data_IF_158154620870
#
_entry.id   IF_158154620870
#
_cell.length_a   1.000
_cell.length_b   1.000
_cell.length_c   1.000
_cell.angle_alpha   90.00
_cell.angle_beta   90.00
_cell.angle_gamma   90.00
#
_symmetry.space_group_name_H-M   'P 1'
#
loop_
_entity.id
_entity.type
_entity.pdbx_description
1 polymer ?
#
# COMPACT_ATOMS: atom_id res chain seq x y z
N UNK A 1 11.64 3.58 -1.84
CA UNK A 1 10.57 3.20 -1.26
C UNK A 1 9.99 1.70 -0.69
N UNK A 2 9.87 1.87 0.37
CA UNK A 2 8.99 0.66 1.14
C UNK A 2 7.29 0.51 1.15
N UNK A 3 7.08 -0.69 0.58
CA UNK A 3 5.97 -1.01 0.52
C UNK A 3 5.42 -1.40 2.03
N UNK A 4 4.12 -0.58 2.66
CA UNK A 4 3.55 -1.21 4.03
C UNK A 4 4.05 0.64 4.37
N UNK A 5 2.58 1.34 4.48
CA UNK A 5 2.89 2.79 4.98
C UNK A 5 2.90 2.75 6.08
N UNK A 6 3.91 3.86 6.94
CA UNK A 6 4.37 4.05 8.17
C UNK A 6 4.01 6.00 7.83
N UNK A 7 2.68 6.38 8.74
CA UNK A 7 2.42 7.49 8.76
C UNK A 7 3.60 8.33 9.48
N UNK A 8 3.69 9.54 8.99
CA UNK A 8 4.79 10.46 9.48
C UNK A 8 4.48 10.93 10.95
N UNK A 9 3.17 10.48 11.61
CA UNK A 9 3.03 11.01 12.88
C UNK A 9 3.04 9.64 13.86
N UNK A 10 3.43 8.67 13.42
CA UNK A 10 3.64 7.60 14.02
C UNK A 10 4.54 7.61 15.36
N UNK A 11 4.08 7.13 16.46
CA UNK A 11 5.08 7.05 17.91
C UNK A 11 5.08 5.75 18.35
N UNK A 12 4.40 4.48 17.81
CA UNK A 12 4.20 3.45 18.73
C UNK A 12 5.78 2.48 18.58
N UNK A 13 5.71 1.56 18.85
CA UNK A 13 7.20 0.89 19.16
C UNK A 13 6.86 -0.08 18.93
N UNK A 14 6.11 -0.56 17.69
CA UNK A 14 6.07 -1.58 16.96
C UNK A 14 5.76 -1.25 15.13
N UNK A 15 5.91 -0.78 14.60
CA UNK A 15 6.58 -0.36 13.16
C UNK A 15 5.99 -1.40 12.23
N UNK A 16 6.80 -2.42 12.32
CA UNK A 16 6.75 -3.32 11.26
C UNK A 16 5.05 -4.18 11.57
N UNK A 17 5.03 -4.30 12.50
CA UNK A 17 3.13 -4.60 12.89
C UNK A 17 2.33 -3.62 12.12
N UNK A 18 2.12 -2.19 12.31
CA UNK A 18 1.41 -1.66 11.79
C UNK A 18 1.66 -1.26 9.93
N UNK A 19 2.95 -1.33 9.77
CA UNK A 19 3.11 -1.42 8.07
C UNK A 19 2.40 -2.90 7.69
N UNK A 20 2.46 -3.62 8.09
CA UNK A 20 1.28 -4.93 7.41
C UNK A 20 0.13 -4.72 6.96
N UNK A 21 -0.65 -3.91 7.93
CA UNK A 21 -1.99 -3.31 7.64
C UNK A 21 -1.89 -2.27 7.11
N UNK A 22 -0.87 -1.58 6.04
CA UNK A 22 -1.22 -0.35 5.54
C UNK A 22 -0.30 -0.57 4.33
N UNK A 23 -0.36 -2.59 4.18
CA UNK A 23 -0.45 -2.35 2.52
C UNK A 23 -1.30 -1.66 1.40
N UNK A 24 -2.13 -1.72 1.55
CA UNK A 24 -3.00 -1.26 0.51
C UNK A 24 -4.07 -0.56 1.32
N UNK A 25 -4.49 0.70 0.15
CA UNK A 25 -5.54 1.84 0.92
C UNK A 25 -6.68 1.49 -0.08
N UNK A 26 -7.86 1.54 0.87
CA UNK A 26 -9.01 1.57 -0.06
C UNK A 26 -9.24 3.03 -0.78
N UNK A 27 -9.50 2.62 -1.89
CA UNK A 27 -10.27 4.14 -2.74
C UNK A 27 -11.62 4.36 -1.91
N UNK A 28 -12.11 3.62 -1.96
CA UNK A 28 -13.89 3.79 -1.31
C UNK A 28 -13.32 4.69 0.24
N UNK A 29 -12.97 4.39 1.27
CA UNK A 29 -12.66 4.67 2.52
C UNK A 29 -11.00 5.27 2.40
N UNK A 30 -10.23 5.71 1.65
CA UNK A 30 -9.17 6.59 2.17
C UNK A 30 -9.19 7.28 3.32
N UNK A 31 -10.26 8.53 2.28
CA UNK A 31 -10.62 9.70 2.34
C UNK A 31 -10.76 10.16 4.32
N UNK A 32 -11.43 8.44 4.68
CA UNK A 32 -11.46 8.59 6.15
C UNK A 32 -10.37 7.96 7.13
N UNK A 33 -9.57 7.76 6.74
CA UNK A 33 -8.67 7.06 7.60
C UNK A 33 -7.52 7.98 8.03
N UNK A 34 -7.89 8.27 8.97
CA UNK A 34 -5.97 9.43 9.87
C UNK A 34 -4.86 8.78 9.18
N UNK A 35 -4.66 7.88 8.56
CA UNK A 35 -3.81 7.33 7.91
C UNK A 35 -3.23 7.98 6.34
N UNK A 36 -4.46 8.42 5.89
CA UNK A 36 -4.29 8.51 4.11
C UNK A 36 -5.06 9.50 3.80
N UNK A 37 -5.93 10.28 5.06
CA UNK A 37 -6.37 11.43 4.13
C UNK A 37 -6.15 12.59 3.31
N UNK A 38 -4.86 12.83 4.21
CA UNK A 38 -4.31 13.71 3.77
C UNK A 38 -3.44 13.90 2.85
N UNK A 39 -2.85 12.39 2.37
CA UNK A 39 -1.87 11.98 1.39
C UNK A 39 -2.20 12.22 0.17
N UNK A 40 -3.48 11.90 0.25
CA UNK A 40 -4.38 11.80 -1.23
C UNK A 40 -4.29 13.17 -2.18
N UNK A 41 -4.10 13.93 -1.30
CA UNK A 41 -4.12 15.88 -2.59
C UNK A 41 -2.50 15.55 -2.64
N UNK A 42 -1.10 15.46 -1.51
CA UNK A 42 -0.13 15.76 -1.84
C UNK A 42 1.14 15.01 -1.47
N UNK A 43 0.91 13.45 -1.53
CA UNK A 43 1.83 12.67 -1.76
C UNK A 43 1.27 11.49 -2.59
N UNK A 44 0.97 11.84 -3.67
CA UNK A 44 0.65 10.61 -4.82
C UNK A 44 1.72 10.00 -5.81
N UNK A 45 2.05 8.81 -5.48
CA UNK A 45 3.04 8.38 -6.30
C UNK A 45 2.68 7.12 -7.08
N UNK A 46 3.36 6.39 -8.45
CA UNK A 46 3.36 5.62 -9.43
C UNK A 46 3.87 4.39 -9.08
N UNK A 47 3.45 3.11 -9.00
CA UNK A 47 4.20 2.24 -8.74
C UNK A 47 3.78 1.09 -9.72
N UNK A 48 5.26 0.96 -10.28
CA UNK A 48 5.18 0.09 -11.89
C UNK A 48 5.43 -1.30 -11.19
N UNK A 49 4.70 -1.71 -11.50
CA UNK A 49 4.54 -3.58 -11.40
C UNK A 49 4.81 -4.73 -12.51
N UNK A 50 5.01 -5.81 -12.70
CA UNK A 50 4.67 -6.67 -13.82
C UNK A 50 3.80 -7.44 -13.36
N UNK A 51 3.10 -7.50 -11.94
CA UNK A 51 1.88 -8.44 -11.70
C UNK A 51 1.67 -8.67 -10.25
N UNK A 52 1.38 -9.06 -9.82
CA UNK A 52 0.63 -8.91 -8.90
C UNK A 52 0.06 -10.38 -8.22
N UNK A 53 -0.01 -10.90 -7.08
CA UNK A 53 -0.87 -12.25 -6.56
C UNK A 53 -1.88 -11.49 -6.22
N UNK A 54 -2.95 -12.64 -6.32
CA UNK A 54 -4.55 -12.51 -5.78
C UNK A 54 -4.60 -13.96 -5.30
N UNK A 55 -5.45 -14.08 -3.68
CA UNK A 55 -5.71 -15.08 -3.49
C UNK A 55 -7.42 -15.60 -3.79
N UNK A 56 -7.57 -16.82 -4.33
CA UNK A 56 -8.83 -16.85 -4.53
C UNK A 56 -9.55 -18.00 -3.72
N UNK A 57 -10.53 -18.23 -3.40
CA UNK A 57 -11.25 -18.88 -2.31
C UNK A 57 -11.88 -19.98 -3.53
N UNK A 58 -11.15 -21.05 -3.26
CA UNK A 58 -11.76 -22.49 -3.59
C UNK A 58 -12.25 -23.51 -3.06
N UNK A 59 -13.81 -23.77 -2.34
CA UNK A 59 -14.22 -24.23 -0.96
C UNK A 59 -13.76 -23.52 0.19
N UNK A 60 -13.14 -24.44 1.02
CA UNK A 60 -11.83 -23.70 2.62
C UNK A 60 -10.48 -23.54 2.02
N UNK A 61 -10.17 -24.00 0.55
CA UNK A 61 -8.57 -23.19 -0.05
C UNK A 61 -8.62 -22.44 -0.47
N UNK A 62 -7.34 -21.48 0.36
CA UNK A 62 -7.03 -20.57 -0.97
C UNK A 62 -5.97 -20.76 -2.02
N UNK A 63 -6.31 -20.09 -2.85
CA UNK A 63 -5.29 -20.74 -4.39
C UNK A 63 -4.75 -19.38 -4.67
N UNK A 64 -3.44 -19.24 -4.44
CA UNK A 64 -2.52 -18.28 -5.21
C UNK A 64 -2.64 -18.15 -6.63
N UNK A 65 -3.34 -16.67 -7.29
CA UNK A 65 -3.25 -16.61 -8.53
C UNK A 65 -2.39 -14.81 -9.00
N UNK A 66 -1.24 -15.71 -9.99
CA UNK A 66 -0.11 -14.33 -10.37
C UNK A 66 -1.08 -13.50 -11.25
N UNK A 67 -1.74 -12.13 -11.42
CA UNK A 67 -2.21 -11.59 -12.16
C UNK A 67 -0.86 -10.43 -13.26
N UNK A 68 -1.33 -10.54 -14.54
CA UNK A 68 -0.42 -9.53 -15.07
C UNK A 68 -0.78 -9.36 -16.22
N UNK A 69 -0.25 -8.05 -17.07
CA UNK A 69 -1.06 -7.77 -18.32
C UNK A 69 -0.91 -8.46 -19.23
N UNK A 70 -1.59 -8.46 -20.16
CA UNK A 70 -1.46 -9.59 -21.52
C UNK A 70 -0.37 -8.79 -22.89
N UNK A 71 -0.49 -7.43 -22.86
CA UNK A 71 -0.45 -6.50 -23.54
C UNK A 71 1.34 -5.56 -23.51
N UNK A 72 1.32 -6.01 -22.28
CA UNK A 72 2.75 -4.46 -21.54
C UNK A 72 3.56 -5.18 -20.85
N UNK A 73 4.69 -5.35 -20.82
CA UNK A 73 5.88 -5.99 -19.40
C UNK A 73 5.21 -5.43 -18.20
N UNK A 74 5.06 -4.30 -18.11
CA UNK A 74 5.06 -3.56 -16.78
C UNK A 74 3.73 -2.89 -16.80
N UNK A 75 2.85 -2.51 -15.95
CA UNK A 75 2.09 -1.24 -15.26
C UNK A 75 1.75 -0.74 -14.24
N UNK A 76 0.83 0.48 -14.38
CA UNK A 76 1.71 1.28 -12.99
C UNK A 76 0.32 1.19 -12.13
N UNK A 77 0.62 1.03 -10.72
CA UNK A 77 -0.31 1.15 -9.98
C UNK A 77 -0.44 2.29 -9.41
N UNK A 78 -1.49 2.90 -8.65
CA UNK A 78 -1.74 4.25 -8.27
C UNK A 78 -1.39 4.10 -6.13
N UNK A 79 -0.39 5.05 -5.93
CA UNK A 79 0.05 4.46 -4.37
C UNK A 79 -0.55 6.06 -3.53
N UNK A 80 -0.17 6.00 -2.23
CA UNK A 80 0.28 7.20 -1.70
C UNK A 80 1.20 6.88 -0.75
N UNK A 81 2.38 7.81 -0.53
CA UNK A 81 3.17 7.74 0.60
C UNK A 81 3.40 8.37 1.62
N UNK A 82 4.19 8.47 2.34
CA UNK A 82 4.85 9.14 3.47
C UNK A 82 6.33 8.59 3.98
N UNK A 83 6.73 9.98 5.03
CA UNK A 83 8.01 9.47 5.26
C UNK A 83 7.87 9.80 6.98
N UNK A 84 8.49 9.37 7.47
CA UNK A 84 8.38 8.42 9.14
C UNK A 84 9.76 8.88 9.59
N UNK A 85 10.24 9.89 10.70
CA UNK A 85 11.68 10.30 11.43
C UNK A 85 11.35 9.34 12.48
N UNK A 86 12.79 8.56 12.78
CA UNK A 86 12.57 8.36 14.06
C UNK A 86 13.11 9.11 15.29
N UNK A 87 12.28 8.99 16.30
CA UNK A 87 12.92 9.89 17.38
C UNK A 87 14.74 9.64 17.64
N UNK A 88 15.26 8.93 17.12
CA UNK A 88 16.84 8.68 17.31
C UNK A 88 17.41 9.35 16.12
N UNK A 89 16.74 10.09 15.23
CA UNK A 89 16.83 10.85 14.23
C UNK A 89 17.72 10.45 12.98
N UNK A 90 17.55 8.96 12.80
CA UNK A 90 18.31 8.05 12.04
C UNK A 90 17.42 8.28 10.40
N UNK A 91 17.93 8.15 9.42
CA UNK A 91 17.47 8.23 7.61
C UNK A 91 15.90 7.79 8.03
N UNK A 92 15.04 9.26 7.42
CA UNK A 92 13.76 9.05 7.07
C UNK A 92 13.57 7.70 6.29
N UNK A 93 12.24 7.04 6.72
CA UNK A 93 11.81 6.00 5.91
C UNK A 93 10.92 6.40 5.18
N UNK A 94 10.50 6.46 4.16
CA UNK A 94 9.55 6.65 2.76
C UNK A 94 8.85 5.35 2.54
N UNK A 95 7.71 5.43 2.89
CA UNK A 95 7.26 4.24 2.38
C UNK A 95 5.66 4.79 1.66
N UNK A 96 4.92 3.39 1.39
CA UNK A 96 3.43 3.92 0.31
C UNK A 96 2.68 2.44 0.53
N UNK A 97 1.40 3.23 0.69
CA UNK A 97 0.54 1.83 0.18
C UNK A 97 0.12 1.95 -1.06
N UNK A 98 -0.69 1.11 -2.13
CA UNK A 98 -1.03 1.19 -3.19
C UNK A 98 -2.62 1.28 -2.98
N UNK A 99 -3.48 1.91 -3.78
CA UNK A 99 -4.53 2.17 -4.02
C UNK A 99 -5.39 0.74 -4.57
N UNK A 100 -6.49 0.57 -3.66
CA UNK A 100 -7.16 -0.58 -4.08
C UNK A 100 -8.26 0.15 -4.44
N UNK A 101 -9.41 -1.29 -5.08
CA UNK A 101 -10.87 -1.22 -5.31
C UNK A 101 -11.16 -2.52 -4.99
N UNK A 102 -12.61 -2.21 -4.89
CA UNK A 102 -13.50 -3.46 -4.70
C UNK A 102 -13.23 -4.12 -5.94
N UNK A 103 -13.19 -5.34 -5.88
CA UNK A 103 -13.19 -6.05 -6.88
C UNK A 103 -14.40 -6.31 -8.19
N UNK A 104 -14.50 -5.99 -9.03
CA UNK A 104 -15.84 -6.22 -10.04
C UNK A 104 -16.07 -7.91 -10.43
N UNK A 105 -17.35 -8.31 -9.57
CA UNK A 105 -17.97 -9.69 -10.23
C UNK A 105 -18.87 -9.85 -11.00
#
# INVERSE_FOLDING_TARGET
MSWGLLPHWYQGNEPQSFRQKTLNARIETLHEKKSYYRLIDTKRCVVPSDGFFEWQLMGKTKIPYFIYPNDTPIFSMAGIYDEWVSDSGAEPLQSFSIITTEANT
#
